data_IF_973350301790
#
_entry.id   IF_973350301790
#
_cell.length_a   1.000
_cell.length_b   1.000
_cell.length_c   1.000
_cell.angle_alpha   90.00
_cell.angle_beta   90.00
_cell.angle_gamma   90.00
#
_symmetry.space_group_name_H-M   'P 1'
#
loop_
_entity.id
_entity.type
_entity.pdbx_description
1 polymer ?
#
# COMPACT_ATOMS: atom_id res chain seq x y z
N UNK A 1 -15.66 -9.55 -8.76
CA UNK A 1 -15.23 -8.77 -7.77
C UNK A 1 -16.21 -7.61 -8.77
N UNK A 2 -17.30 -6.94 -7.91
CA UNK A 2 -17.51 -5.33 -8.17
C UNK A 2 -17.07 -4.35 -7.11
N UNK A 3 -16.64 -4.04 -7.69
CA UNK A 3 -16.62 -2.64 -7.19
C UNK A 3 -17.21 -1.21 -7.68
N UNK A 4 -17.48 -0.55 -6.48
CA UNK A 4 -18.47 0.59 -6.74
C UNK A 4 -17.24 1.56 -7.36
N UNK A 5 -17.66 2.74 -8.66
CA UNK A 5 -16.69 3.49 -9.12
C UNK A 5 -16.30 4.34 -7.73
N UNK A 6 -17.52 5.17 -7.28
CA UNK A 6 -17.25 6.04 -6.55
C UNK A 6 -16.88 6.00 -4.85
N UNK A 7 -17.26 4.82 -4.87
CA UNK A 7 -16.20 4.37 -3.14
C UNK A 7 -14.77 3.91 -4.19
N UNK A 8 -14.66 3.47 -5.16
CA UNK A 8 -13.01 3.63 -5.27
C UNK A 8 -12.56 4.63 -5.16
N UNK A 9 -12.78 5.79 -6.18
CA UNK A 9 -12.36 7.22 -6.25
C UNK A 9 -12.45 7.86 -5.20
N UNK A 10 -13.61 7.85 -3.87
CA UNK A 10 -13.66 8.19 -2.66
C UNK A 10 -12.62 7.39 -1.37
N UNK A 11 -12.21 6.59 -2.14
CA UNK A 11 -10.88 5.55 -1.03
C UNK A 11 -9.61 5.87 -1.79
N UNK A 12 -9.30 6.32 -2.87
CA UNK A 12 -8.51 6.83 -3.82
C UNK A 12 -8.06 8.19 -3.36
N UNK A 13 -9.13 9.20 -2.90
CA UNK A 13 -8.73 10.45 -2.73
C UNK A 13 -8.21 11.37 -1.42
N UNK A 14 -7.47 10.22 -0.82
CA UNK A 14 -6.52 10.23 0.61
C UNK A 14 -5.23 10.10 0.77
N UNK A 15 -4.42 11.24 0.86
CA UNK A 15 -2.63 10.95 0.64
C UNK A 15 -1.97 9.97 0.91
N UNK A 16 -2.76 9.82 2.44
CA UNK A 16 -2.10 8.56 3.57
C UNK A 16 -2.74 7.34 2.25
N UNK A 17 -3.64 6.97 1.97
CA UNK A 17 -4.00 5.75 0.80
C UNK A 17 -3.03 5.71 -0.27
N UNK A 18 -2.89 6.78 -1.02
CA UNK A 18 -2.58 6.65 -2.22
C UNK A 18 -1.08 6.38 -1.98
N UNK A 19 0.08 7.02 -1.02
CA UNK A 19 1.10 6.33 -0.63
C UNK A 19 1.25 4.71 0.03
N UNK A 20 0.61 4.90 0.78
CA UNK A 20 0.40 3.28 0.62
C UNK A 20 0.37 2.15 -0.33
N UNK A 21 -0.87 2.50 -1.59
CA UNK A 21 -0.92 1.94 -2.58
C UNK A 21 -0.06 1.79 -3.48
N UNK A 22 0.77 3.08 -3.92
CA UNK A 22 2.50 3.17 -4.11
C UNK A 22 3.51 1.94 -3.51
N UNK A 23 3.70 2.29 -2.29
CA UNK A 23 4.24 1.20 -1.80
C UNK A 23 4.03 -0.42 -2.08
N UNK A 24 2.65 -0.48 -1.99
CA UNK A 24 2.30 -1.74 -2.75
C UNK A 24 2.75 -2.08 -3.92
N UNK A 25 1.89 -1.08 -4.93
CA UNK A 25 2.64 -1.55 -6.04
C UNK A 25 4.02 -1.77 -6.52
N UNK A 26 4.48 -1.16 -6.01
CA UNK A 26 5.90 -1.19 -6.26
C UNK A 26 6.79 -2.18 -5.63
N UNK A 27 6.25 -2.92 -4.67
CA UNK A 27 7.07 -3.88 -3.99
C UNK A 27 6.26 -5.33 -3.83
N UNK A 28 5.50 -5.45 -4.40
CA UNK A 28 4.35 -6.72 -4.48
C UNK A 28 3.81 -6.68 -3.22
N UNK A 29 4.44 -7.15 -2.06
CA UNK A 29 3.77 -7.32 -0.47
C UNK A 29 4.36 -6.46 0.64
N UNK A 30 3.80 -5.86 1.36
CA UNK A 30 4.66 -5.10 2.50
C UNK A 30 3.50 -5.48 3.64
N UNK A 31 4.48 -5.30 5.09
CA UNK A 31 4.10 -5.66 6.22
C UNK A 31 3.27 -4.33 6.49
N UNK A 32 2.10 -3.96 7.62
CA UNK A 32 1.52 -2.81 8.39
C UNK A 32 2.82 -2.11 9.14
N UNK A 33 4.32 -3.15 9.27
CA UNK A 33 5.20 -2.17 10.18
C UNK A 33 6.37 -1.29 9.41
N UNK A 34 6.31 -1.84 8.21
CA UNK A 34 7.24 -1.89 6.93
C UNK A 34 6.41 -0.31 6.49
N UNK A 35 5.27 -0.14 6.08
CA UNK A 35 4.74 0.62 6.56
C UNK A 35 4.58 2.31 7.02
N UNK A 36 4.46 1.99 8.04
CA UNK A 36 4.55 2.66 9.40
C UNK A 36 5.73 3.67 9.35
N UNK A 37 7.26 2.39 8.93
CA UNK A 37 8.00 2.96 9.23
C UNK A 37 8.45 4.02 7.95
N UNK A 38 8.12 3.40 6.95
CA UNK A 38 8.30 3.95 5.69
C UNK A 38 7.50 5.35 5.45
N UNK A 39 6.30 5.31 5.45
CA UNK A 39 5.63 6.44 5.67
C UNK A 39 5.75 7.47 6.68
N UNK A 40 6.40 7.43 8.21
CA UNK A 40 6.49 8.16 8.98
C UNK A 40 5.44 8.26 10.24
N UNK A 41 4.40 7.61 9.96
CA UNK A 41 3.34 7.44 10.68
C UNK A 41 2.62 6.92 11.23
N UNK A 42 2.14 6.61 12.00
CA UNK A 42 1.51 5.78 13.38
C UNK A 42 0.62 4.43 13.06
N UNK A 43 1.12 3.28 13.75
CA UNK A 43 0.14 1.86 13.52
C UNK A 43 -1.18 2.00 13.38
N UNK A 44 -1.59 2.78 13.94
CA UNK A 44 -3.64 3.14 13.54
C UNK A 44 -3.72 3.60 12.51
N UNK A 45 -3.05 4.70 12.00
CA UNK A 45 -3.27 5.37 11.00
C UNK A 45 -2.58 4.25 9.46
N UNK A 46 -1.56 3.41 9.51
CA UNK A 46 -1.32 2.48 8.77
C UNK A 46 -2.74 1.55 8.33
N UNK A 47 -2.42 0.90 9.48
CA UNK A 47 -3.56 0.15 10.00
C UNK A 47 -5.14 0.48 8.84
N UNK A 48 -5.68 1.86 9.34
CA UNK A 48 -6.74 2.24 8.95
C UNK A 48 -6.47 2.32 7.36
N UNK A 49 -5.87 2.72 7.00
CA UNK A 49 -5.20 3.25 5.52
C UNK A 49 -5.38 1.76 4.93
N UNK A 50 -4.41 0.84 5.22
CA UNK A 50 -4.52 -0.41 4.62
C UNK A 50 -6.09 -1.40 4.55
N UNK A 51 -6.76 -1.03 5.10
CA UNK A 51 -8.01 -1.36 6.16
C UNK A 51 -9.23 -1.07 4.37
N UNK A 52 -9.08 0.31 4.54
CA UNK A 52 -9.68 1.27 3.55
C UNK A 52 -9.18 0.47 2.43
N UNK A 53 -8.27 0.36 2.08
CA UNK A 53 -8.03 -0.22 0.54
C UNK A 53 -8.57 -1.65 0.41
N UNK A 54 -8.35 -2.42 1.52
CA UNK A 54 -9.07 -3.50 1.76
C UNK A 54 -10.39 -3.67 1.21
N UNK A 55 -11.01 -2.97 2.25
CA UNK A 55 -12.64 -2.42 1.79
C UNK A 55 -13.29 -2.32 0.42
N UNK A 56 -11.62 -1.34 -0.17
CA UNK A 56 -12.44 -1.04 -1.46
C UNK A 56 -12.15 -2.24 -2.65
N UNK A 57 -11.48 -3.24 -2.23
CA UNK A 57 -11.19 -4.24 -2.65
C UNK A 57 -9.69 -4.01 -3.33
N UNK A 58 -9.05 -3.23 -3.32
CA UNK A 58 -7.85 -3.05 -4.05
C UNK A 58 -6.41 -3.98 -3.93
N UNK A 59 -7.04 -3.83 -2.48
CA UNK A 59 -5.49 -5.08 -1.64
C UNK A 59 -6.34 -6.27 -0.80
N UNK A 60 -5.24 -7.20 -0.51
CA UNK A 60 -5.68 -8.19 0.24
C UNK A 60 -4.67 -8.18 1.10
N UNK A 61 -5.01 -9.21 2.06
CA UNK A 61 -3.97 -9.23 3.18
C UNK A 61 -3.79 -10.97 3.53
N UNK A 62 -2.22 -11.36 4.05
CA UNK A 62 -1.80 -12.61 4.40
C UNK A 62 -1.55 -12.24 5.99
N UNK A 63 -1.93 -13.45 7.12
CA UNK A 63 -1.34 -13.47 8.16
C UNK A 63 0.30 -14.47 7.97
N UNK A 64 1.13 -13.74 8.16
CA UNK A 64 2.46 -14.95 8.95
C UNK A 64 2.65 -14.71 9.78
N UNK A 65 2.53 -15.82 10.97
CA UNK A 65 2.87 -15.22 12.39
C UNK A 65 1.82 -14.33 12.90
N UNK A 66 2.77 -13.61 13.51
CA UNK A 66 2.66 -12.05 13.99
C UNK A 66 2.27 -11.02 13.44
N UNK A 67 2.88 -11.10 11.76
CA UNK A 67 2.78 -10.01 10.75
C UNK A 67 1.38 -10.32 9.80
N UNK A 68 0.75 -9.27 9.69
CA UNK A 68 -0.11 -8.75 8.82
C UNK A 68 0.62 -8.50 7.38
N UNK A 69 0.83 -8.81 6.38
CA UNK A 69 1.08 -8.39 5.13
C UNK A 69 -0.14 -7.87 4.11
N UNK A 70 0.19 -6.81 3.01
CA UNK A 70 -0.50 -6.34 2.45
C UNK A 70 -0.16 -6.69 1.07
N UNK A 71 -0.86 -6.87 0.07
CA UNK A 71 -0.64 -7.10 -1.53
C UNK A 71 -1.44 -6.31 -2.82
N UNK A 72 -1.38 -5.90 -3.57
CA UNK A 72 -2.59 -5.53 -4.74
C UNK A 72 -3.61 -7.04 -5.14
N UNK A 73 -4.66 -6.59 -5.01
CA UNK A 73 -5.27 -7.50 -5.85
C UNK A 73 -4.96 -7.96 -6.83
N UNK A 74 -5.18 -9.39 -7.25
CA UNK A 74 -4.77 -9.82 -8.43
C UNK A 74 -5.77 -10.31 -10.30
N UNK A 75 -6.98 -10.18 -9.13
CA UNK A 75 -8.18 -10.45 -10.16
C UNK A 75 -8.51 -8.75 -10.20
N UNK A 76 -8.02 -7.66 -10.22
CA UNK A 76 -8.31 -6.14 -10.70
C UNK A 76 -8.99 -6.39 -11.89
N UNK A 77 -10.39 -5.69 -12.06
CA UNK A 77 -10.62 -5.21 -13.35
C UNK A 77 -10.11 -4.47 -14.29
N UNK A 78 -10.07 -4.35 -15.49
CA UNK A 78 -8.60 -4.00 -16.33
C UNK A 78 -8.65 -2.63 -15.83
N UNK A 79 -9.86 -2.20 -15.77
CA UNK A 79 -10.35 -0.68 -16.09
C UNK A 79 -9.00 0.45 -14.84
N UNK A 80 -9.55 -1.07 -13.61
CA UNK A 80 -9.05 -0.33 -12.00
C UNK A 80 -7.67 -0.58 -12.10
N UNK A 81 -7.09 -1.63 -12.88
CA UNK A 81 -5.47 -1.95 -13.05
C UNK A 81 -4.81 -0.68 -13.56
N UNK A 82 -5.40 -0.28 -14.80
CA UNK A 82 -5.34 0.92 -15.63
C UNK A 82 -5.11 2.11 -14.55
N UNK A 83 -6.13 2.55 -13.71
CA UNK A 83 -6.06 3.57 -12.66
C UNK A 83 -4.64 4.10 -11.98
N UNK A 84 -4.54 2.40 -11.67
CA UNK A 84 -3.55 2.20 -10.28
C UNK A 84 -1.92 2.30 -10.93
N UNK A 85 -2.43 2.00 -12.79
CA UNK A 85 -0.56 1.96 -13.04
C UNK A 85 -0.49 3.54 -13.34
N UNK A 86 -1.37 4.04 -14.12
CA UNK A 86 -1.72 5.65 -14.21
C UNK A 86 -1.04 6.39 -13.05
N UNK A 87 -1.82 6.20 -11.93
CA UNK A 87 -1.41 6.60 -10.47
C UNK A 87 -0.29 6.39 -9.90
N UNK A 88 0.03 5.69 -10.10
CA UNK A 88 1.72 4.74 -9.89
C UNK A 88 2.82 5.87 -10.69
N UNK A 89 2.39 5.91 -11.30
CA UNK A 89 3.49 6.28 -12.81
C UNK A 89 3.85 7.61 -12.13
N UNK A 90 2.71 8.20 -11.88
CA UNK A 90 2.81 9.70 -11.61
C UNK A 90 3.09 9.53 -10.70
N UNK A 91 3.15 9.40 -9.15
CA UNK A 91 3.76 9.33 -7.96
C UNK A 91 5.10 9.03 -7.98
N UNK A 92 5.77 8.19 -9.15
CA UNK A 92 6.73 8.20 -9.31
C UNK A 92 7.82 9.63 -9.34
N UNK A 93 7.31 10.22 -9.68
CA UNK A 93 7.73 12.26 -9.78
C UNK A 93 7.21 12.71 -8.39
N UNK A 94 6.73 12.61 -7.54
CA UNK A 94 6.24 13.29 -6.09
C UNK A 94 7.18 12.57 -5.42
N UNK A 95 8.01 14.03 -4.79
CA UNK A 95 9.22 14.15 -3.98
C UNK A 95 8.60 13.19 -2.48
N UNK A 96 7.60 13.07 -1.74
CA UNK A 96 7.22 12.28 -0.97
C UNK A 96 7.00 10.90 -1.12
N UNK A 97 6.45 10.70 -2.51
CA UNK A 97 6.30 8.74 -2.93
C UNK A 97 7.45 8.31 -2.90
N UNK A 98 8.96 9.24 -3.77
CA UNK A 98 10.14 9.01 -3.75
C UNK A 98 10.55 8.78 -2.47
N UNK A 99 10.70 9.27 -1.62
CA UNK A 99 11.61 9.38 -0.14
C UNK A 99 10.82 8.45 0.83
N UNK A 100 9.48 7.84 0.65
CA UNK A 100 8.54 6.92 1.56
C UNK A 100 9.73 5.34 0.40
N UNK A 101 9.38 5.18 -0.37
CA UNK A 101 10.02 4.49 -1.37
C UNK A 101 11.96 4.19 -1.22
N UNK A 102 12.34 5.63 -0.79
CA UNK A 102 13.71 4.86 -0.20
C UNK A 102 14.08 4.56 0.66
N UNK A 103 12.95 5.04 1.77
CA UNK A 103 12.81 4.91 3.26
C UNK A 103 12.43 3.01 3.55
N UNK A 104 11.52 2.72 2.66
CA UNK A 104 11.19 1.13 2.54
C UNK A 104 12.20 0.45 1.39
N UNK A 105 13.36 0.70 0.54
CA UNK A 105 14.28 -0.16 0.60
C UNK A 105 15.29 0.20 1.48
N UNK A 106 15.60 0.64 2.48
CA UNK A 106 16.43 0.86 3.22
C UNK A 106 16.18 -0.43 4.33
N UNK A 107 14.36 -0.84 4.69
CA UNK A 107 14.17 -1.59 5.47
C UNK A 107 13.93 -3.12 5.21
N UNK A 108 13.73 -3.14 3.88
CA UNK A 108 13.12 -4.72 3.87
C UNK A 108 15.18 -4.98 3.27
N UNK A 109 15.99 -4.56 3.22
CA UNK A 109 17.59 -4.81 3.16
C UNK A 109 17.42 -5.47 4.29
N UNK A 110 17.38 -5.37 5.46
CA UNK A 110 17.20 -6.46 6.64
C UNK A 110 15.82 -7.80 6.34
N UNK A 111 16.88 -8.62 7.21
CA UNK A 111 15.67 -9.70 7.23
C UNK A 111 14.31 -9.32 8.01
N UNK A 112 13.37 -10.05 7.64
CA UNK A 112 12.31 -9.52 8.11
C UNK A 112 11.73 -9.89 9.62
N UNK A 113 12.37 -10.83 9.80
CA UNK A 113 12.46 -10.99 11.25
C UNK A 113 13.47 -10.20 12.49
N UNK A 114 13.78 -9.06 11.98
CA UNK A 114 14.78 -7.65 12.50
C UNK A 114 13.92 -7.15 12.07
N UNK A 115 13.62 -6.63 10.89
CA UNK A 115 12.55 -5.34 10.81
C UNK A 115 10.87 -5.11 11.01
N UNK A 116 10.38 -6.29 11.73
CA UNK A 116 9.26 -6.46 12.24
C UNK A 116 9.44 -7.09 13.70
N UNK A 117 9.53 -5.96 14.93
CA UNK A 117 9.28 -6.66 16.23
C UNK A 117 8.22 -7.54 16.83
#
# INVERSE_FOLDING_TARGET
MHIEKTRLFATLSNAVRLRCLYLLASNGEVCVCEVVEALGITQPAASKALTGLKSAGLVRDRREANWIYYRLESELPDWIGTIVRATVAELNNCATCVADQQRFKRLVARPRALACP
#
